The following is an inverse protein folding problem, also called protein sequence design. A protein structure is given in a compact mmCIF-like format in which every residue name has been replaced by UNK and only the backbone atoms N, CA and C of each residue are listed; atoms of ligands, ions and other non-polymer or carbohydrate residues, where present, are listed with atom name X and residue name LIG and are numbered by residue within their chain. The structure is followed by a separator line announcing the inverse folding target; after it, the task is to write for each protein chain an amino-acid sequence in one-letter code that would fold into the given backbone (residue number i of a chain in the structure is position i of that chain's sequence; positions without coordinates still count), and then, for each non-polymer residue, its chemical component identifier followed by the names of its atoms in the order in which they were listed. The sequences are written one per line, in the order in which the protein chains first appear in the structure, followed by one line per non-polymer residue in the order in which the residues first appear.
data_IF_677577311212
#
_entry.id   IF_677577311212
#
_cell.length_a   1.000
_cell.length_b   1.000
_cell.length_c   1.000
_cell.angle_alpha   90.00
_cell.angle_beta   90.00
_cell.angle_gamma   90.00
#
_symmetry.space_group_name_H-M   'P 1'
#
loop_
_entity.id
_entity.type
_entity.pdbx_description
1 polymer ?
#
# COMPACT_ATOMS: atom_id res chain seq x y z
N UNK A 1 23.11 -15.08 15.83
CA UNK A 1 21.78 -14.67 15.81
C UNK A 1 21.51 -12.87 15.54
N UNK A 2 21.46 -13.20 14.07
CA UNK A 2 21.11 -11.75 14.04
C UNK A 2 20.30 -11.44 12.68
N UNK A 3 19.79 -12.57 11.79
CA UNK A 3 18.95 -12.48 10.54
C UNK A 3 17.64 -12.09 10.20
N UNK A 4 17.11 -12.36 11.44
CA UNK A 4 15.49 -11.69 12.13
C UNK A 4 14.89 -10.61 10.89
N UNK A 5 15.89 -9.20 11.29
CA UNK A 5 15.14 -8.29 10.74
C UNK A 5 15.50 -7.97 9.15
N UNK A 6 15.87 -8.49 8.21
CA UNK A 6 16.32 -8.71 6.98
C UNK A 6 15.19 -9.45 6.14
N UNK A 7 15.09 -10.88 6.88
CA UNK A 7 14.00 -11.58 6.64
C UNK A 7 12.43 -10.94 6.83
N UNK A 8 12.10 -10.16 7.54
CA UNK A 8 10.82 -9.77 7.67
C UNK A 8 10.58 -8.33 6.82
N UNK A 9 11.26 -7.93 6.52
CA UNK A 9 11.62 -6.70 5.45
C UNK A 9 11.78 -7.66 4.40
N UNK A 10 12.74 -8.31 3.65
CA UNK A 10 12.48 -9.31 2.11
C UNK A 10 10.54 -9.81 1.90
N UNK A 11 10.17 -10.90 2.37
CA UNK A 11 8.56 -10.49 2.76
C UNK A 11 7.88 -9.58 2.84
N UNK A 12 8.19 -8.31 3.27
CA UNK A 12 7.06 -7.35 2.95
C UNK A 12 7.37 -6.46 1.55
N UNK A 13 8.56 -6.70 1.19
CA UNK A 13 8.91 -6.20 -0.05
C UNK A 13 8.28 -7.15 -1.27
N UNK A 14 8.51 -8.27 -1.10
CA UNK A 14 7.82 -9.52 -1.75
C UNK A 14 6.48 -9.64 -1.54
N UNK A 15 5.67 -9.58 -1.19
CA UNK A 15 4.00 -9.04 -0.73
C UNK A 15 3.80 -7.42 -1.82
N UNK A 16 4.42 -6.55 -1.17
CA UNK A 16 4.22 -4.87 -2.20
C UNK A 16 4.59 -5.50 -3.83
N UNK A 17 5.65 -6.66 -4.28
CA UNK A 17 5.52 -6.72 -5.72
C UNK A 17 4.53 -7.36 -5.80
N UNK A 18 4.15 -8.59 -5.33
CA UNK A 18 3.36 -9.32 -5.72
C UNK A 18 2.35 -8.79 -5.64
N UNK A 19 1.14 -7.86 -5.30
CA UNK A 19 0.28 -6.73 -5.28
C UNK A 19 0.22 -6.02 -6.36
N UNK A 20 1.37 -5.23 -6.76
CA UNK A 20 2.32 -4.72 -7.91
C UNK A 20 1.77 -5.26 -9.68
N UNK A 21 2.39 -6.61 -9.31
CA UNK A 21 2.15 -7.48 -10.54
C UNK A 21 0.88 -7.73 -10.47
N UNK A 22 0.23 -8.35 -9.64
CA UNK A 22 -1.20 -8.64 -9.98
C UNK A 22 -2.04 -7.07 -10.37
N UNK A 23 -1.73 -5.93 -10.19
CA UNK A 23 -2.71 -4.67 -10.47
C UNK A 23 -2.38 -4.40 -11.92
N UNK A 24 -0.84 -4.57 -12.23
CA UNK A 24 -0.33 -4.62 -14.09
C UNK A 24 -0.97 -5.73 -14.36
N UNK A 25 -1.24 -6.72 -14.26
CA UNK A 25 -1.56 -7.84 -15.14
C UNK A 25 -3.36 -6.90 -15.11
N UNK A 26 -3.98 -6.79 -14.34
CA UNK A 26 -5.59 -6.34 -14.43
C UNK A 26 -5.56 -4.82 -14.87
N UNK A 27 -4.53 -4.15 -14.88
CA UNK A 27 -4.29 -3.15 -15.90
C UNK A 27 -4.61 -3.09 -16.95
N UNK A 28 -3.94 -3.86 -18.27
CA UNK A 28 -4.02 -4.15 -19.01
C UNK A 28 -5.18 -4.76 -19.69
N UNK A 29 -6.38 -5.30 -18.92
CA UNK A 29 -7.48 -5.48 -19.21
C UNK A 29 -8.47 -4.69 -18.52
N UNK A 30 -8.64 -4.15 -17.74
CA UNK A 30 -9.43 -3.35 -16.99
C UNK A 30 -8.97 -1.93 -16.99
N UNK A 31 -8.05 -1.22 -17.47
CA UNK A 31 -7.56 -0.17 -17.47
C UNK A 31 -6.97 0.44 -16.36
N UNK A 32 -5.91 1.54 -16.62
CA UNK A 32 -4.99 1.60 -15.37
C UNK A 32 -6.12 2.60 -14.39
N UNK A 33 -6.93 3.44 -14.30
CA UNK A 33 -7.48 4.17 -13.95
C UNK A 33 -9.07 3.57 -12.91
N UNK A 34 -9.12 2.58 -13.58
CA UNK A 34 -10.41 1.94 -12.95
C UNK A 34 -9.33 0.56 -11.74
N UNK A 35 -8.37 0.28 -12.43
CA UNK A 35 -7.24 -1.08 -11.32
C UNK A 35 -6.74 0.34 -10.23
N UNK A 36 -6.37 1.18 -10.29
CA UNK A 36 -6.09 2.40 -9.22
C UNK A 36 -6.59 2.71 -8.55
N UNK A 37 -8.62 2.94 -8.59
CA UNK A 37 -9.48 3.23 -7.86
C UNK A 37 -9.79 1.99 -7.15
N UNK A 38 -9.55 0.64 -7.12
CA UNK A 38 -9.71 -0.52 -6.61
C UNK A 38 -8.63 -0.94 -5.79
N UNK A 39 -7.40 -0.65 -6.29
CA UNK A 39 -5.85 -0.72 -5.31
C UNK A 39 -6.31 -0.18 -4.06
N UNK A 40 -6.95 0.91 -4.62
CA UNK A 40 -6.81 2.22 -3.46
C UNK A 40 -8.25 1.81 -1.96
N UNK A 41 -8.97 1.38 -2.92
CA UNK A 41 -10.55 0.60 -1.39
C UNK A 41 -10.12 -0.59 -1.24
N UNK A 42 -8.95 -1.68 -1.86
CA UNK A 42 -8.77 -2.85 -1.58
C UNK A 42 -8.36 -2.61 -0.52
N UNK A 43 -6.91 -1.89 -0.50
CA UNK A 43 -6.27 -0.86 0.68
C UNK A 43 -7.03 -0.85 2.01
N UNK A 44 -7.83 0.11 1.67
CA UNK A 44 -8.55 0.42 2.74
C UNK A 44 -9.58 -0.40 3.42
N UNK A 45 -10.22 -1.37 2.39
CA UNK A 45 -10.81 -3.11 3.33
C UNK A 45 -10.16 -3.36 4.32
N UNK A 46 -8.62 -3.68 3.53
CA UNK A 46 -7.74 -4.69 3.95
C UNK A 46 -7.08 -4.12 5.51
N UNK A 47 -6.83 -2.81 5.64
CA UNK A 47 -6.46 -1.64 6.59
C UNK A 47 -7.70 -1.77 7.61
N UNK A 48 -9.12 -1.97 7.46
CA UNK A 48 -10.23 -1.96 8.26
C UNK A 48 -10.29 -3.33 8.93
N UNK A 49 -9.66 -4.39 7.79
CA UNK A 49 -9.88 -5.68 8.69
C UNK A 49 -8.73 -5.49 9.68
N UNK A 50 -7.42 -5.40 9.10
CA UNK A 50 -6.56 -5.39 10.37
C UNK A 50 -6.25 -5.08 11.28
N UNK A 51 -7.24 -3.54 11.34
CA UNK A 51 -7.38 -3.15 12.76
C UNK A 51 -8.43 -3.66 13.77
N UNK A 52 -9.75 -4.42 12.92
CA UNK A 52 -10.97 -5.37 13.16
C UNK A 52 -10.14 -6.89 14.23
N UNK A 53 -9.24 -7.30 13.30
CA UNK A 53 -8.78 -8.41 14.00
C UNK A 53 -7.51 -8.10 14.69
N UNK A 54 -6.86 -6.91 15.03
CA UNK A 54 -5.85 -6.48 16.12
C UNK A 54 -6.85 -5.93 17.35
N UNK A 55 -8.18 -5.70 17.16
CA UNK A 55 -8.21 -5.32 18.44
C UNK A 55 -8.72 -6.43 19.27
N UNK A 56 -8.36 -6.30 20.64
CA UNK A 56 -8.78 -7.29 21.50
C UNK A 56 -10.45 -7.34 22.08
N UNK A 57 -11.20 -6.06 21.63
CA UNK A 57 -12.63 -6.07 21.64
C UNK A 57 -13.60 -5.02 20.83
N UNK A 58 -15.21 -4.74 20.88
CA UNK A 58 -15.62 -3.81 19.84
C UNK A 58 -14.93 -2.72 20.30
N UNK A 59 -15.39 -2.43 21.58
CA UNK A 59 -14.78 -1.13 22.45
C UNK A 59 -13.41 -0.15 22.14
N UNK A 60 -12.28 -1.28 21.92
CA UNK A 60 -11.14 -1.23 22.15
C UNK A 60 -10.66 -0.82 20.28
N UNK A 61 -11.48 -1.16 19.09
CA UNK A 61 -11.77 -0.98 18.03
C UNK A 61 -12.50 0.13 17.34
N UNK A 62 -13.28 0.93 18.43
CA UNK A 62 -14.14 2.07 18.42
C UNK A 62 -13.01 3.18 19.01
N UNK A 63 -12.77 3.00 19.54
CA UNK A 63 -11.28 3.74 20.44
C UNK A 63 -10.46 4.15 19.85
N UNK A 64 -9.89 2.95 18.90
CA UNK A 64 -8.77 3.27 18.03
C UNK A 64 -9.17 3.73 16.59
N UNK A 65 -10.18 3.68 16.19
CA UNK A 65 -10.28 3.89 15.30
C UNK A 65 -9.80 4.86 14.48
N UNK A 66 -10.15 6.05 15.48
CA UNK A 66 -9.99 7.58 14.60
C UNK A 66 -8.44 7.82 14.55
N UNK A 67 -7.98 7.12 15.41
CA UNK A 67 -6.22 7.52 15.61
C UNK A 67 -5.53 6.53 14.26
N UNK A 68 -6.01 5.56 14.15
CA UNK A 68 -5.40 4.40 13.33
C UNK A 68 -5.62 5.10 11.65
N UNK A 69 -6.87 5.81 11.64
CA UNK A 69 -7.36 5.96 10.30
C UNK A 69 -6.41 7.34 9.93
N UNK A 70 -6.08 8.24 11.09
CA UNK A 70 -5.19 9.31 10.54
C UNK A 70 -3.60 8.51 10.39
N UNK A 71 -3.34 7.98 11.09
CA UNK A 71 -2.28 6.66 10.65
C UNK A 71 -1.89 6.58 9.65
N UNK A 72 -2.37 5.52 9.08
CA UNK A 72 -2.60 5.15 7.87
C UNK A 72 -2.68 5.95 6.57
N UNK A 73 -3.14 7.10 6.92
CA UNK A 73 -3.38 8.02 5.78
C UNK A 73 -2.45 8.87 5.44
N UNK A 74 -1.19 9.07 6.66
CA UNK A 74 -0.31 9.84 6.81
C UNK A 74 0.52 8.77 6.22
N UNK A 75 1.09 7.20 6.62
CA UNK A 75 1.82 6.79 6.05
C UNK A 75 1.72 6.81 4.29
N UNK A 76 -0.04 6.34 3.86
CA UNK A 76 -0.31 6.44 2.59
C UNK A 76 0.58 7.94 1.64
N UNK A 77 0.00 9.07 2.60
CA UNK A 77 0.42 10.20 1.64
C UNK A 77 2.10 11.23 1.87
N UNK A 78 2.80 10.09 2.57
CA UNK A 78 4.40 9.80 2.65
C UNK A 78 4.65 9.22 1.40
N UNK A 79 4.16 7.70 1.31
CA UNK A 79 4.92 6.77 0.41
C UNK A 79 4.60 7.69 -1.26
N UNK A 80 3.47 7.92 -1.46
CA UNK A 80 3.10 8.65 -2.56
C UNK A 80 3.83 10.02 -3.04
N UNK A 81 3.76 11.24 -1.75
CA UNK A 81 5.10 11.87 -2.31
C UNK A 81 6.10 11.42 -2.55
N UNK A 82 6.92 10.60 -2.16
CA UNK A 82 7.94 9.77 -1.91
C UNK A 82 7.83 9.44 -3.41
N UNK A 83 7.34 8.64 -3.87
CA UNK A 83 7.02 7.55 -5.12
C UNK A 83 6.62 8.31 -6.26
N UNK A 84 5.92 9.84 -6.02
CA UNK A 84 6.07 11.03 -7.21
C UNK A 84 6.73 11.62 -7.48
N UNK A 85 8.26 11.61 -6.89
CA UNK A 85 9.38 12.93 -5.95
C UNK A 85 10.20 11.91 -7.10
N UNK A 86 10.46 10.39 -7.01
CA UNK A 86 11.32 9.88 -7.86
C UNK A 86 10.73 9.96 -9.13
N UNK A 87 9.55 9.61 -9.50
CA UNK A 87 8.68 9.75 -10.92
C UNK A 87 8.85 11.22 -11.62
N UNK A 88 8.97 12.34 -10.71
CA UNK A 88 9.56 13.90 -10.94
C UNK A 88 10.98 13.41 -11.77
N UNK A 89 11.92 13.03 -10.34
CA UNK A 89 13.27 13.45 -10.95
C UNK A 89 13.73 12.17 -12.13
N UNK A 90 13.07 11.32 -12.47
CA UNK A 90 13.20 10.11 -13.31
C UNK A 90 12.95 10.49 -14.65
N UNK A 91 11.88 11.25 -14.95
CA UNK A 91 10.76 11.39 -15.88
C UNK A 91 10.98 11.03 -17.30
N UNK A 92 11.99 11.70 -17.49
CA UNK A 92 12.69 11.49 -18.79
C UNK A 92 13.39 10.35 -19.14
N UNK A 93 13.68 9.54 -18.01
CA UNK A 93 13.76 8.03 -18.22
C UNK A 93 13.56 7.07 -18.18
N UNK A 94 12.39 7.24 -17.43
CA UNK A 94 11.10 5.99 -17.34
C UNK A 94 9.69 6.13 -18.20
N UNK A 95 9.71 7.61 -18.32
CA UNK A 95 8.58 7.70 -19.35
C UNK A 95 8.66 7.79 -20.53
N UNK A 96 10.20 8.06 -21.17
CA UNK A 96 10.61 7.32 -23.21
C UNK A 96 10.65 6.17 -23.36
N UNK A 97 9.99 4.86 -22.41
CA UNK A 97 10.48 3.82 -23.30
C UNK A 97 8.90 3.02 -23.80
N UNK A 98 8.35 4.42 -24.66
CA UNK A 98 7.39 3.75 -25.79
C UNK A 98 7.86 4.46 -26.89
#
# INVERSE_FOLDING_TARGET
MSDKPQKDEEIFWTAVEDIIALANERAEQEGLGVVNGALQQAAAHFNAFYLAVSSESREDLIEDKDQVIQDFCASYKRTLATSLEDYIENYDAQIKSD
#
